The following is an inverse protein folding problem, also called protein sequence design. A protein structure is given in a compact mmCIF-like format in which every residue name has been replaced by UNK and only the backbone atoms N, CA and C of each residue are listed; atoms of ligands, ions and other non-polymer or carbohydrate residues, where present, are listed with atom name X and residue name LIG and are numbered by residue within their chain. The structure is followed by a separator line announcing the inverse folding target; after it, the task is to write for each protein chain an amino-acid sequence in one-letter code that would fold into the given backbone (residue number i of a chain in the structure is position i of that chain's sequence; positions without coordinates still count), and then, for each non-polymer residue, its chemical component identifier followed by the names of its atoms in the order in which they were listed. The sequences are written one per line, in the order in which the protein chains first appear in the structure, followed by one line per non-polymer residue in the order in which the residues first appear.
data_IF_791241160564
#
_entry.id   IF_791241160564
#
_cell.length_a   1.000
_cell.length_b   1.000
_cell.length_c   1.000
_cell.angle_alpha   90.00
_cell.angle_beta   90.00
_cell.angle_gamma   90.00
#
_symmetry.space_group_name_H-M   'P 1'
#
loop_
_entity.id
_entity.type
_entity.pdbx_description
1 polymer ?
#
# COMPACT_ATOMS: atom_id res chain seq x y z
N UNK A 1 9.09 -1.68 -1.98
CA UNK A 1 9.82 -2.35 -2.72
C UNK A 1 11.27 -2.37 -3.51
N UNK A 2 12.07 -3.27 -2.97
CA UNK A 2 13.42 -3.14 -3.91
C UNK A 2 13.44 -2.47 -5.42
N UNK A 3 13.83 -1.12 -6.06
CA UNK A 3 13.80 -0.58 -6.73
C UNK A 3 15.19 0.36 -7.56
N UNK A 4 15.59 0.05 -8.88
CA UNK A 4 16.60 0.64 -8.65
C UNK A 4 16.49 2.34 -8.07
N UNK A 5 17.90 2.82 -8.23
CA UNK A 5 17.98 4.46 -8.15
C UNK A 5 17.15 5.40 -8.61
N UNK A 6 17.47 4.77 -10.10
CA UNK A 6 16.88 5.86 -11.24
C UNK A 6 15.04 5.77 -11.02
N UNK A 7 14.72 4.38 -10.63
CA UNK A 7 13.09 3.97 -10.57
C UNK A 7 12.59 4.51 -9.12
N UNK A 8 13.51 4.72 -8.41
CA UNK A 8 12.96 5.44 -7.32
C UNK A 8 13.28 7.20 -6.92
N UNK A 9 14.10 7.77 -7.74
CA UNK A 9 14.32 8.98 -8.07
C UNK A 9 12.45 9.59 -7.59
N UNK A 10 11.88 9.09 -8.25
CA UNK A 10 10.88 9.51 -8.58
C UNK A 10 9.27 8.71 -7.83
N UNK A 11 9.34 8.52 -6.66
CA UNK A 11 8.38 7.07 -6.46
C UNK A 11 6.94 7.38 -6.46
N UNK A 12 6.08 5.88 -6.44
CA UNK A 12 5.01 5.97 -7.13
C UNK A 12 3.90 6.94 -6.74
N UNK A 13 3.86 7.44 -5.59
CA UNK A 13 3.32 8.23 -4.95
C UNK A 13 3.52 9.55 -5.61
N UNK A 14 4.41 9.73 -5.74
CA UNK A 14 5.03 11.19 -6.24
C UNK A 14 4.64 11.43 -7.73
N UNK A 15 5.11 9.99 -8.30
CA UNK A 15 4.33 10.02 -10.01
C UNK A 15 3.19 10.45 -10.20
N UNK A 16 2.58 9.60 -8.94
CA UNK A 16 0.85 9.97 -9.07
C UNK A 16 0.61 11.19 -9.17
N UNK A 17 0.94 12.14 -8.05
CA UNK A 17 0.33 13.31 -7.40
C UNK A 17 1.17 14.57 -8.93
N UNK A 18 2.20 14.02 -9.50
CA UNK A 18 2.91 15.05 -10.56
C UNK A 18 1.72 14.80 -11.82
N UNK A 19 1.61 13.77 -11.80
CA UNK A 19 0.09 13.39 -12.86
C UNK A 19 -1.14 14.21 -12.80
N UNK A 20 -1.32 14.29 -11.38
CA UNK A 20 -2.52 15.17 -11.08
C UNK A 20 -2.40 16.79 -11.37
N UNK A 21 -1.05 17.12 -11.49
CA UNK A 21 -0.84 18.25 -11.25
C UNK A 21 0.04 19.37 -10.42
N UNK A 22 0.41 18.31 -9.19
CA UNK A 22 1.40 18.30 -8.24
C UNK A 22 2.78 19.10 -9.16
N UNK A 23 3.44 20.16 -8.24
CA UNK A 23 5.03 20.36 -9.14
C UNK A 23 5.93 19.35 -8.38
N UNK A 24 6.63 19.03 -8.96
CA UNK A 24 8.23 18.23 -8.37
C UNK A 24 8.60 19.30 -6.83
N UNK A 25 8.56 20.71 -6.48
CA UNK A 25 8.88 20.58 -5.27
C UNK A 25 7.98 20.33 -4.14
N UNK A 26 6.92 20.42 -4.39
CA UNK A 26 5.92 19.75 -3.67
C UNK A 26 5.72 18.65 -3.53
N UNK A 27 5.72 17.46 -4.44
CA UNK A 27 5.79 15.93 -4.45
C UNK A 27 7.09 16.06 -3.63
N UNK A 28 8.28 15.98 -3.93
CA UNK A 28 9.28 15.89 -3.34
C UNK A 28 9.62 16.81 -1.85
N UNK A 29 8.83 17.28 -0.96
CA UNK A 29 8.94 18.08 0.26
C UNK A 29 9.80 17.42 0.78
N UNK A 30 10.44 17.50 1.64
CA UNK A 30 11.06 16.70 3.00
C UNK A 30 11.26 17.81 3.94
N UNK A 31 11.33 16.81 5.13
CA UNK A 31 11.63 17.63 6.46
C UNK A 31 12.66 16.55 7.19
N UNK A 32 13.97 17.31 7.79
CA UNK A 32 15.18 16.89 8.19
C UNK A 32 14.99 16.32 9.62
N UNK A 33 15.14 15.32 9.99
CA UNK A 33 14.92 14.62 11.40
C UNK A 33 16.01 13.61 11.74
N UNK A 34 16.96 13.72 12.76
CA UNK A 34 18.27 13.25 12.38
C UNK A 34 19.21 13.55 11.33
N UNK A 35 19.72 14.04 10.61
CA UNK A 35 20.40 14.23 9.63
C UNK A 35 19.59 13.73 8.09
N UNK A 36 18.57 12.94 8.67
CA UNK A 36 17.88 12.73 7.74
C UNK A 36 16.87 13.20 6.66
N UNK A 37 16.52 13.44 5.32
CA UNK A 37 15.35 13.99 4.59
C UNK A 37 14.78 12.93 4.54
N UNK A 38 13.32 13.24 5.32
CA UNK A 38 12.20 12.66 5.39
C UNK A 38 11.07 12.95 4.25
N UNK A 39 11.00 12.21 2.81
CA UNK A 39 9.47 12.54 2.27
C UNK A 39 8.38 12.44 2.53
N UNK A 40 7.96 13.77 3.53
CA UNK A 40 6.70 13.33 4.08
C UNK A 40 5.80 13.47 3.28
N UNK A 41 5.40 13.49 2.04
CA UNK A 41 4.54 13.90 0.66
C UNK A 41 4.12 12.44 0.52
N UNK A 42 5.24 11.72 -0.25
CA UNK A 42 5.15 10.04 0.00
C UNK A 42 4.60 9.55 0.65
N UNK A 43 4.86 9.50 2.04
CA UNK A 43 4.66 8.68 3.39
C UNK A 43 3.47 8.51 3.62
N UNK A 44 2.84 10.06 3.38
CA UNK A 44 1.41 10.90 3.41
C UNK A 44 0.44 9.50 3.02
N UNK A 45 1.08 10.16 1.46
CA UNK A 45 0.04 8.71 -0.01
C UNK A 45 0.12 7.48 0.64
N UNK A 46 1.16 7.51 0.95
CA UNK A 46 1.23 5.71 0.98
C UNK A 46 0.75 4.78 2.07
N UNK A 47 1.20 5.71 3.25
CA UNK A 47 0.11 5.56 4.64
C UNK A 47 -1.38 5.92 4.82
N UNK A 48 -1.51 6.80 4.03
CA UNK A 48 -3.04 7.28 3.80
C UNK A 48 -3.92 5.54 2.91
N UNK A 49 -3.37 5.75 1.64
CA UNK A 49 -3.60 4.49 0.98
C UNK A 49 -3.89 3.23 1.48
N UNK A 50 -2.65 3.08 1.96
CA UNK A 50 -2.62 1.33 3.17
C UNK A 50 -3.80 1.83 4.21
N UNK A 51 -3.82 3.12 4.94
CA UNK A 51 -4.88 2.92 5.82
C UNK A 51 -6.06 2.80 5.64
N UNK A 52 -6.72 3.72 4.82
CA UNK A 52 -8.28 3.85 4.13
C UNK A 52 -8.37 2.17 3.56
N UNK A 53 -7.42 1.65 3.18
CA UNK A 53 -7.80 0.00 2.81
C UNK A 53 -8.19 -1.22 3.85
N UNK A 54 -7.59 -0.80 4.86
CA UNK A 54 -6.95 -1.27 6.05
C UNK A 54 -8.97 -1.13 6.77
N UNK A 55 -9.15 0.15 6.99
CA UNK A 55 -10.17 0.81 7.00
C UNK A 55 -11.68 -0.22 6.50
N UNK A 56 -11.52 0.15 5.22
CA UNK A 56 -12.63 -0.74 4.45
C UNK A 56 -12.60 -2.02 4.92
N UNK A 57 -11.13 -2.62 4.61
CA UNK A 57 -11.06 -4.30 4.66
C UNK A 57 -11.79 -4.22 6.10
N UNK A 58 -11.95 -3.59 7.68
CA UNK A 58 -12.69 -3.73 8.52
C UNK A 58 -13.75 -4.10 8.17
N UNK A 59 -14.68 -3.28 7.38
CA UNK A 59 -15.90 -2.94 7.09
C UNK A 59 -16.75 -4.02 6.08
N UNK A 60 -15.77 -4.17 5.12
CA UNK A 60 -16.13 -5.34 4.06
C UNK A 60 -16.52 -6.63 4.31
N UNK A 61 -15.29 -7.19 5.54
CA UNK A 61 -14.97 -8.32 5.59
C UNK A 61 -16.20 -8.60 6.89
N UNK A 62 -16.45 -7.41 7.54
CA UNK A 62 -17.88 -7.82 8.25
C UNK A 62 -19.45 -8.26 7.32
N UNK A 63 -19.35 -7.64 6.12
CA UNK A 63 -20.45 -8.14 5.32
C UNK A 63 -20.00 -9.65 4.28
N UNK A 64 -19.06 -9.54 4.22
CA UNK A 64 -18.48 -10.56 3.30
C UNK A 64 -17.35 -11.23 3.97
N UNK A 65 -17.75 -12.42 4.54
CA UNK A 65 -16.87 -13.39 5.17
C UNK A 65 -15.75 -14.06 4.05
N UNK A 66 -16.03 -14.16 3.20
CA UNK A 66 -14.59 -14.18 1.70
C UNK A 66 -13.46 -13.50 2.21
N UNK A 67 -13.65 -12.36 2.12
CA UNK A 67 -12.78 -11.66 2.56
C UNK A 67 -11.92 -11.74 3.92
N UNK A 68 -12.29 -12.64 4.22
CA UNK A 68 -10.89 -12.88 5.57
C UNK A 68 -10.54 -14.44 5.61
N UNK A 69 -10.61 -14.83 4.32
CA UNK A 69 -9.81 -15.88 3.88
C UNK A 69 -8.15 -15.93 4.17
N UNK A 70 -7.88 -17.23 4.51
CA UNK A 70 -6.50 -17.02 4.79
C UNK A 70 -6.17 -16.17 5.57
N UNK A 71 -6.44 -15.43 6.82
CA UNK A 71 -6.77 -14.86 7.90
C UNK A 71 -6.67 -13.14 7.30
N UNK A 72 -6.85 -12.79 6.24
CA UNK A 72 -6.97 -11.74 5.32
C UNK A 72 -6.02 -11.67 4.68
N UNK A 73 -5.16 -12.09 4.84
CA UNK A 73 -4.00 -12.97 3.95
C UNK A 73 -4.44 -12.43 2.17
N UNK A 74 -5.75 -13.06 1.68
CA UNK A 74 -6.22 -13.02 0.76
C UNK A 74 -6.63 -11.91 -0.02
N UNK A 75 -7.69 -11.05 0.35
CA UNK A 75 -7.38 -9.61 0.59
C UNK A 75 -6.51 -8.94 0.22
N UNK A 76 -5.19 -8.86 1.05
CA UNK A 76 -3.65 -8.49 0.67
C UNK A 76 -3.39 -8.57 -0.53
N UNK A 77 -3.72 -9.79 -0.77
CA UNK A 77 -3.54 -10.64 -2.77
C UNK A 77 -4.30 -9.88 -3.57
N UNK A 78 -5.37 -9.18 -3.31
CA UNK A 78 -6.52 -8.81 -3.91
C UNK A 78 -5.97 -7.30 -4.34
N UNK A 79 -5.88 -6.56 -3.06
CA UNK A 79 -5.24 -5.06 -2.66
C UNK A 79 -3.93 -4.96 -3.58
N UNK A 80 -2.62 -5.63 -3.73
CA UNK A 80 -1.41 -6.06 -4.46
C UNK A 80 -1.81 -6.39 -5.98
N UNK A 81 -2.47 -7.02 -6.27
CA UNK A 81 -2.95 -7.29 -7.86
C UNK A 81 -4.01 -6.22 -8.78
N UNK A 82 -4.92 -5.52 -7.26
CA UNK A 82 -5.49 -4.08 -8.27
C UNK A 82 -4.59 -3.11 -8.23
N UNK A 83 -4.07 -3.05 -7.15
CA UNK A 83 -2.71 -1.57 -7.16
C UNK A 83 -2.10 -1.87 -7.73
N UNK A 84 -0.95 -2.69 -8.22
CA UNK A 84 0.23 -3.23 -8.46
C UNK A 84 0.39 -4.07 -9.88
N UNK A 85 -0.07 -4.72 -9.82
CA UNK A 85 -0.71 -4.97 -11.35
C UNK A 85 -1.63 -4.68 -12.19
N UNK A 86 -2.30 -3.99 -11.77
CA UNK A 86 -3.51 -3.20 -12.82
C UNK A 86 -3.47 -1.69 -12.43
N UNK A 87 -3.78 -1.33 -11.45
CA UNK A 87 -4.33 0.54 -11.27
C UNK A 87 -3.22 1.04 -11.64
N UNK A 88 -1.48 0.71 -11.39
CA UNK A 88 -0.46 1.77 -11.55
C UNK A 88 -0.31 1.57 -12.69
N UNK A 89 -0.35 0.13 -13.41
CA UNK A 89 0.69 0.08 -14.53
C UNK A 89 -0.16 0.66 -15.90
N UNK A 90 -1.76 0.60 -15.38
CA UNK A 90 -2.87 1.38 -16.17
C UNK A 90 -2.90 3.03 -16.05
N UNK A 91 -2.51 3.30 -15.06
CA UNK A 91 -1.99 4.93 -15.06
C UNK A 91 -0.84 5.22 -15.51
N UNK A 92 0.15 4.55 -15.60
CA UNK A 92 1.45 4.35 -15.91
C UNK A 92 2.28 5.34 -15.16
N UNK A 93 2.09 5.01 -14.07
CA UNK A 93 2.79 5.44 -12.67
C UNK A 93 3.86 4.49 -12.36
N UNK A 94 4.14 2.91 -13.07
CA UNK A 94 4.80 2.46 -13.09
C UNK A 94 4.99 1.41 -14.22
N UNK A 95 5.88 0.48 -15.04
CA UNK A 95 6.29 0.12 -16.11
C UNK A 95 4.68 -0.94 -15.91
N UNK A 96 4.91 -1.75 -17.10
CA UNK A 96 3.78 -3.27 -17.15
C UNK A 96 4.53 -3.89 -16.17
N UNK A 97 3.64 -4.60 -15.73
CA UNK A 97 3.62 -5.46 -14.11
C UNK A 97 4.61 -7.26 -15.13
N UNK A 98 4.67 -7.20 -16.31
CA UNK A 98 5.47 -8.13 -17.01
C UNK A 98 7.23 -7.51 -16.96
N UNK A 99 6.97 -6.37 -17.37
CA UNK A 99 8.10 -5.50 -17.32
C UNK A 99 8.80 -5.12 -15.79
N UNK A 100 8.40 -5.33 -15.00
CA UNK A 100 8.96 -5.35 -13.34
C UNK A 100 9.98 -6.75 -13.17
N UNK A 101 11.07 -6.75 -12.41
CA UNK A 101 11.28 -7.39 -11.34
C UNK A 101 10.70 -8.48 -10.83
N UNK A 102 10.73 -9.60 -10.82
CA UNK A 102 10.20 -10.92 -10.06
C UNK A 102 10.40 -10.72 -8.25
N UNK A 103 11.08 -10.14 -7.79
CA UNK A 103 11.84 -9.38 -6.43
C UNK A 103 10.44 -8.08 -6.35
N UNK A 104 10.23 -7.66 -7.37
CA UNK A 104 9.10 -6.18 -6.52
C UNK A 104 8.02 -7.16 -6.59
N UNK A 105 7.21 -7.96 -7.44
CA UNK A 105 6.43 -8.37 -6.95
C UNK A 105 5.93 -9.57 -5.96
N UNK A 106 7.30 -10.49 -5.54
CA UNK A 106 7.23 -10.90 -4.45
C UNK A 106 7.21 -9.86 -3.32
N UNK A 107 8.33 -9.03 -3.38
CA UNK A 107 8.47 -8.41 -1.84
C UNK A 107 6.95 -7.45 -1.74
N UNK A 108 6.15 -6.72 -2.67
CA UNK A 108 4.82 -6.09 -2.07
C UNK A 108 4.21 -7.38 -2.01
N UNK A 109 4.00 -8.39 -2.95
CA UNK A 109 2.69 -9.76 -2.60
C UNK A 109 2.88 -9.86 -0.99
N UNK A 110 4.07 -10.26 -0.57
CA UNK A 110 4.20 -10.72 0.67
C UNK A 110 3.78 -9.71 1.91
N UNK A 111 4.26 -8.59 1.40
CA UNK A 111 3.86 -7.08 2.43
C UNK A 111 2.27 -7.20 2.23
N UNK A 112 1.70 -7.04 1.22
CA UNK A 112 0.13 -6.78 1.33
C UNK A 112 -0.44 -8.16 2.35
N UNK A 113 -0.20 -9.29 2.48
CA UNK A 113 -0.72 -10.55 2.65
C UNK A 113 -0.11 -10.14 4.43
N UNK A 114 1.29 -10.22 4.40
CA UNK A 114 1.62 -10.05 6.33
C UNK A 114 0.54 -8.79 6.35
N UNK A 115 0.50 -7.53 6.11
CA UNK A 115 -0.23 -6.12 6.50
C UNK A 115 -1.61 -6.60 6.61
N UNK A 116 -2.50 -6.79 5.73
CA UNK A 116 -3.66 -7.69 5.90
C UNK A 116 -4.14 -8.60 6.66
N UNK A 117 -2.89 -9.81 7.03
CA UNK A 117 -3.20 -10.47 8.43
C UNK A 117 -2.86 -10.12 10.00
N UNK A 118 -1.99 -8.77 10.10
CA UNK A 118 -1.87 -8.16 11.02
C UNK A 118 -2.91 -7.15 11.71
N UNK A 119 -3.78 -6.82 9.92
CA UNK A 119 -5.14 -5.93 10.48
C UNK A 119 -6.40 -6.97 11.04
N UNK A 120 -5.87 -8.47 10.60
CA UNK A 120 -7.35 -9.19 10.79
C UNK A 120 -6.69 -9.71 12.29
N UNK A 121 -5.51 -9.75 12.29
CA UNK A 121 -5.42 -9.83 14.03
C UNK A 121 -6.32 -9.20 15.40
N UNK A 122 -5.57 -7.53 14.63
CA UNK A 122 -5.87 -6.30 15.84
C UNK A 122 -7.46 -6.57 15.72
N UNK A 123 -8.51 -6.80 14.20
CA UNK A 123 -9.95 -6.44 14.40
C UNK A 123 -10.23 -7.55 14.70
N UNK A 124 -9.68 -8.81 14.65
CA UNK A 124 -10.60 -10.21 15.65
C UNK A 124 -10.03 -9.80 17.32
N UNK A 125 -9.11 -9.36 17.62
CA UNK A 125 -8.91 -9.42 19.12
C UNK A 125 -9.91 -8.03 19.78
N UNK A 126 -10.04 -7.12 18.88
CA UNK A 126 -10.76 -5.39 19.32
C UNK A 126 -12.45 -6.22 19.44
N UNK A 127 -12.91 -6.94 18.39
CA UNK A 127 -14.40 -7.32 18.57
C UNK A 127 -14.19 -8.67 19.58
N UNK A 128 -13.35 -9.47 19.60
CA UNK A 128 -13.17 -10.14 20.74
C UNK A 128 -13.24 -9.47 22.45
N UNK A 129 -13.04 -8.60 22.85
CA UNK A 129 -12.81 -7.59 23.95
C UNK A 129 -14.63 -6.80 23.71
N UNK A 130 -14.90 -6.63 23.24
CA UNK A 130 -16.11 -5.93 22.46
C UNK A 130 -17.25 -6.65 23.02
N UNK A 131 -17.36 -7.85 22.76
CA UNK A 131 -17.83 -8.96 22.80
C UNK A 131 -17.80 -9.56 24.39
N UNK A 132 -16.94 -9.43 25.27
CA UNK A 132 -17.27 -9.88 26.88
C UNK A 132 -16.50 -11.19 26.50
N UNK A 133 -15.72 -11.57 25.61
CA UNK A 133 -15.40 -13.20 25.52
C UNK A 133 -13.47 -13.14 25.36
#
# INVERSE_FOLDING_TARGET
PPRTPERDATNPPQTFLQQHGLTAAQTHATYTYSDHQIPWVSLLIHFGFSSSLGALYAVAGHYVPLFKLGYGSMWGLGVWAGAHLWAMPALKIVPAAKDQPVEEHLSEAVGHMVWNTVNQIVISDMLREKSGN
#
